data_IF_742426753038
#
_entry.id   IF_742426753038
#
_cell.length_a   1.000
_cell.length_b   1.000
_cell.length_c   1.000
_cell.angle_alpha   90.00
_cell.angle_beta   90.00
_cell.angle_gamma   90.00
#
_symmetry.space_group_name_H-M   'P 1'
#
loop_
_entity.id
_entity.type
_entity.pdbx_description
1 polymer ?
#
# COMPACT_ATOMS: atom_id res chain seq x y z
N UNK A 1 -4.16 -16.67 -4.30
CA UNK A 1 -3.36 -15.62 -3.74
C UNK A 1 -2.40 -14.78 -4.45
N UNK A 2 -2.17 -13.58 -5.25
CA UNK A 2 -1.83 -12.98 -5.94
C UNK A 2 -0.58 -12.57 -4.94
N UNK A 3 0.67 -12.67 -5.51
CA UNK A 3 1.63 -11.66 -4.01
C UNK A 3 2.40 -11.10 -5.29
N UNK A 4 2.67 -10.49 -5.88
CA UNK A 4 3.05 -9.09 -6.71
C UNK A 4 4.50 -8.81 -6.62
N UNK A 5 4.51 -8.68 -4.74
CA UNK A 5 5.89 -8.49 -4.38
C UNK A 5 6.95 -9.75 -4.34
N UNK A 6 6.52 -10.73 -4.38
CA UNK A 6 7.27 -12.26 -4.21
C UNK A 6 7.50 -12.49 -5.99
N UNK A 7 6.53 -12.02 -6.70
CA UNK A 7 6.75 -12.51 -7.99
C UNK A 7 7.81 -11.18 -8.43
N UNK A 8 7.64 -10.29 -8.28
CA UNK A 8 9.44 -8.92 -8.75
C UNK A 8 10.27 -9.45 -7.67
N UNK A 9 9.92 -9.50 -6.81
CA UNK A 9 11.71 -10.02 -6.20
C UNK A 9 12.17 -11.34 -6.74
N UNK A 10 12.04 -12.07 -7.20
CA UNK A 10 11.95 -13.51 -8.18
C UNK A 10 12.22 -13.46 -9.54
N UNK A 11 11.95 -12.15 -10.14
CA UNK A 11 11.70 -12.12 -11.18
C UNK A 11 13.00 -12.84 -12.11
N UNK A 12 12.75 -12.65 -13.57
CA UNK A 12 14.39 -12.78 -14.00
C UNK A 12 15.41 -11.77 -14.20
N UNK A 13 16.67 -12.65 -14.19
CA UNK A 13 17.69 -11.31 -14.47
C UNK A 13 17.60 -10.14 -15.62
N UNK A 14 17.32 -10.73 -16.80
CA UNK A 14 16.56 -9.91 -17.79
C UNK A 14 16.16 -8.46 -17.35
N UNK A 15 15.02 -9.02 -16.33
CA UNK A 15 14.05 -7.54 -15.67
C UNK A 15 14.53 -7.00 -14.65
N UNK A 16 16.14 -7.01 -14.12
CA UNK A 16 16.76 -6.33 -13.23
C UNK A 16 16.67 -4.91 -13.33
N UNK A 17 16.48 -4.18 -14.15
CA UNK A 17 16.40 -2.75 -14.56
C UNK A 17 15.13 -2.14 -14.14
N UNK A 18 14.29 -3.47 -14.13
CA UNK A 18 12.89 -2.33 -14.28
C UNK A 18 12.25 -2.33 -12.64
N UNK A 19 11.75 -1.12 -12.64
CA UNK A 19 10.72 -0.69 -11.76
C UNK A 19 9.90 -1.62 -11.23
N UNK A 20 9.46 -1.19 -9.51
CA UNK A 20 8.03 -2.48 -9.54
C UNK A 20 7.11 -1.96 -10.26
N UNK A 21 6.63 -0.55 -10.67
CA UNK A 21 5.55 0.31 -10.98
C UNK A 21 5.63 -0.40 -12.76
N UNK A 22 6.65 0.05 -13.39
CA UNK A 22 7.48 -0.33 -14.91
C UNK A 22 7.04 -2.61 -14.87
N UNK A 23 7.60 -2.91 -13.87
CA UNK A 23 7.42 -4.53 -13.85
C UNK A 23 5.83 -4.57 -14.19
N UNK A 24 4.97 -3.94 -13.09
CA UNK A 24 2.93 -4.60 -13.46
C UNK A 24 2.98 -3.80 -13.99
N UNK A 25 3.04 -2.58 -14.84
CA UNK A 25 2.50 -2.20 -16.43
C UNK A 25 2.88 -2.99 -17.17
N UNK A 26 3.90 -3.73 -17.51
CA UNK A 26 4.73 -4.32 -18.76
C UNK A 26 4.55 -6.08 -18.54
N UNK A 27 3.96 -6.58 -17.54
CA UNK A 27 4.17 -7.78 -17.37
C UNK A 27 3.45 -8.45 -16.38
N UNK A 28 2.68 -9.50 -16.97
CA UNK A 28 1.45 -10.21 -15.91
C UNK A 28 1.94 -11.79 -16.00
N UNK A 29 1.90 -12.35 -14.78
CA UNK A 29 1.84 -13.79 -14.55
C UNK A 29 0.68 -14.19 -15.43
N UNK A 30 1.27 -15.93 -15.80
CA UNK A 30 0.63 -16.58 -16.50
C UNK A 30 1.10 -18.11 -16.33
N UNK A 31 -0.09 -18.65 -15.54
CA UNK A 31 -0.20 -20.82 -15.88
C UNK A 31 0.58 -20.80 -16.76
N UNK A 32 1.71 -21.81 -17.00
CA UNK A 32 2.57 -22.22 -17.57
C UNK A 32 1.61 -23.43 -18.68
N UNK A 33 1.49 -23.11 -19.79
CA UNK A 33 0.79 -24.55 -20.73
C UNK A 33 1.52 -25.26 -21.65
N UNK A 34 1.26 -26.52 -21.75
CA UNK A 34 1.78 -27.18 -22.65
C UNK A 34 2.70 -26.95 -23.96
N UNK A 35 1.97 -26.00 -24.76
CA UNK A 35 2.93 -24.96 -25.62
C UNK A 35 4.09 -24.34 -25.11
N UNK A 36 3.81 -23.78 -24.05
CA UNK A 36 4.83 -22.80 -23.09
C UNK A 36 6.13 -23.80 -22.49
N UNK A 37 5.80 -24.74 -22.17
CA UNK A 37 6.00 -25.82 -21.93
C UNK A 37 7.30 -26.45 -23.24
N UNK A 38 6.87 -26.68 -24.09
CA UNK A 38 7.69 -27.07 -25.14
C UNK A 38 9.02 -25.63 -25.71
N UNK A 39 8.44 -24.78 -25.64
CA UNK A 39 9.57 -23.32 -25.74
C UNK A 39 10.63 -23.97 -24.80
N UNK A 40 10.00 -23.62 -23.28
CA UNK A 40 11.20 -23.64 -22.50
C UNK A 40 12.18 -24.84 -22.17
N UNK A 41 11.46 -25.99 -23.15
CA UNK A 41 12.45 -27.20 -23.13
C UNK A 41 13.51 -27.06 -24.19
N UNK A 42 12.77 -26.47 -25.61
CA UNK A 42 13.84 -26.15 -26.75
C UNK A 42 14.59 -24.92 -26.55
N UNK A 43 14.38 -23.96 -25.54
CA UNK A 43 15.58 -22.30 -24.95
C UNK A 43 16.38 -23.29 -24.15
N UNK A 44 16.11 -24.28 -23.56
CA UNK A 44 17.18 -24.96 -22.98
C UNK A 44 17.96 -25.92 -23.72
N UNK A 45 17.75 -26.22 -24.83
CA UNK A 45 18.28 -27.40 -25.71
C UNK A 45 19.00 -26.42 -26.88
N UNK A 46 18.70 -25.34 -27.35
CA UNK A 46 18.97 -24.48 -28.20
C UNK A 46 20.07 -23.44 -27.75
N UNK A 47 21.29 -23.66 -27.92
CA UNK A 47 22.79 -22.46 -27.73
C UNK A 47 21.78 -21.84 -29.07
N UNK A 48 21.81 -20.77 -29.47
CA UNK A 48 21.66 -20.12 -30.46
C UNK A 48 21.31 -20.75 -31.83
N UNK A 49 20.23 -20.99 -32.22
CA UNK A 49 19.81 -20.54 -33.68
C UNK A 49 18.10 -20.40 -33.59
N UNK A 50 18.06 -19.33 -34.46
CA UNK A 50 16.19 -18.56 -34.11
C UNK A 50 16.35 -19.04 -35.61
N UNK A 51 15.12 -20.45 -35.53
CA UNK A 51 13.91 -20.63 -36.45
C UNK A 51 13.04 -19.23 -36.82
N UNK A 52 13.43 -18.77 -37.67
CA UNK A 52 12.36 -17.87 -38.46
C UNK A 52 11.20 -18.56 -38.44
N UNK A 53 10.10 -18.73 -37.66
CA UNK A 53 8.67 -18.81 -37.63
C UNK A 53 7.62 -18.05 -38.32
N UNK A 54 7.26 -18.48 -39.67
CA UNK A 54 6.18 -17.36 -39.82
C UNK A 54 5.12 -17.03 -39.24
N UNK A 55 4.50 -15.78 -38.95
CA UNK A 55 3.59 -15.99 -37.87
C UNK A 55 3.73 -13.93 -36.72
N UNK A 56 2.59 -14.19 -36.19
CA UNK A 56 2.53 -12.71 -35.46
C UNK A 56 3.67 -13.40 -34.04
N UNK A 57 4.53 -11.96 -33.96
CA UNK A 57 5.69 -12.12 -33.27
C UNK A 57 5.62 -12.48 -31.24
N UNK A 58 5.87 -13.77 -31.33
CA UNK A 58 5.11 -14.12 -29.67
C UNK A 58 5.28 -13.32 -28.73
N UNK A 59 4.71 -12.90 -27.59
CA UNK A 59 4.92 -12.01 -26.41
C UNK A 59 6.03 -12.55 -25.73
N UNK A 60 7.26 -11.28 -25.20
CA UNK A 60 8.24 -11.73 -24.04
C UNK A 60 7.93 -12.59 -23.20
N UNK A 61 8.62 -13.70 -22.72
CA UNK A 61 8.54 -14.52 -22.24
C UNK A 61 9.83 -14.51 -20.81
N UNK A 62 9.54 -14.04 -19.28
CA UNK A 62 10.35 -14.73 -18.84
C UNK A 62 10.15 -16.21 -17.74
N UNK A 63 10.76 -16.53 -17.15
CA UNK A 63 10.46 -17.95 -16.01
C UNK A 63 11.11 -16.57 -15.07
N UNK A 64 10.11 -16.85 -13.73
CA UNK A 64 10.75 -16.86 -12.18
C UNK A 64 11.93 -17.31 -11.99
N UNK A 65 13.11 -16.86 -10.91
CA UNK A 65 14.08 -17.56 -10.13
C UNK A 65 13.78 -18.23 -9.44
N UNK A 66 14.62 -19.56 -9.50
CA UNK A 66 14.27 -20.64 -9.06
C UNK A 66 13.67 -20.68 -7.74
N UNK A 67 14.26 -19.98 -6.58
CA UNK A 67 13.67 -19.42 -5.22
C UNK A 67 12.28 -19.39 -5.17
N UNK A 68 11.44 -18.75 -6.11
CA UNK A 68 10.19 -18.02 -6.53
C UNK A 68 9.23 -19.58 -6.05
N UNK A 69 8.49 -19.51 -5.22
CA UNK A 69 7.30 -21.01 -4.99
C UNK A 69 7.14 -21.54 -6.09
N UNK A 70 6.38 -20.53 -7.27
CA UNK A 70 5.88 -21.01 -8.05
C UNK A 70 6.58 -21.10 -9.59
N UNK A 71 8.12 -21.27 -9.53
CA UNK A 71 8.87 -20.88 -10.69
C UNK A 71 8.61 -21.90 -11.84
N UNK A 72 8.18 -22.96 -11.31
CA UNK A 72 8.09 -24.54 -11.86
C UNK A 72 6.51 -24.33 -12.96
N UNK A 73 5.53 -23.54 -12.50
CA UNK A 73 4.04 -23.94 -13.07
C UNK A 73 3.69 -22.48 -13.50
N UNK A 74 4.49 -21.36 -12.94
CA UNK A 74 3.70 -20.03 -13.76
C UNK A 74 4.78 -19.06 -14.56
N UNK A 75 5.13 -18.40 -15.42
CA UNK A 75 5.86 -17.74 -16.05
C UNK A 75 5.17 -16.17 -16.31
N UNK A 76 6.23 -15.36 -16.14
CA UNK A 76 5.63 -13.63 -16.73
C UNK A 76 5.94 -13.60 -18.15
N UNK A 77 4.94 -13.51 -19.06
CA UNK A 77 4.47 -12.58 -20.13
C UNK A 77 4.35 -11.26 -20.23
N UNK A 78 4.78 -10.31 -21.27
CA UNK A 78 4.89 -8.98 -21.49
C UNK A 78 3.56 -8.65 -22.35
N UNK A 79 2.56 -7.83 -21.86
CA UNK A 79 1.52 -6.95 -22.08
C UNK A 79 1.88 -6.65 -24.01
N UNK A 80 0.63 -7.33 -24.32
CA UNK A 80 0.55 -6.49 -26.43
C UNK A 80 0.67 -4.88 -25.93
N UNK A 81 0.00 -4.36 -25.21
CA UNK A 81 -0.03 -3.10 -24.65
C UNK A 81 0.43 -2.52 -23.19
N UNK A 82 1.04 -1.91 -22.74
CA UNK A 82 1.55 -1.59 -21.17
C UNK A 82 0.12 -0.90 -20.29
N UNK A 83 -0.06 -1.76 -19.15
CA UNK A 83 -1.08 -1.12 -18.50
C UNK A 83 -0.60 -0.38 -17.40
N UNK A 84 -1.75 0.17 -16.91
CA UNK A 84 -1.58 1.73 -15.79
C UNK A 84 -1.63 1.15 -14.38
N UNK A 85 -0.78 0.55 -13.99
CA UNK A 85 -0.79 0.20 -12.45
C UNK A 85 -1.57 0.78 -11.57
N UNK A 86 -3.24 0.32 -11.04
CA UNK A 86 -3.83 0.98 -10.02
C UNK A 86 -3.42 0.61 -8.72
N UNK A 87 -2.43 2.10 -7.88
CA UNK A 87 -2.58 2.00 -6.62
C UNK A 87 -3.36 1.93 -5.70
N UNK A 88 -3.62 0.47 -4.80
CA UNK A 88 -5.13 0.27 -3.68
C UNK A 88 -3.42 0.49 -2.39
N UNK A 89 -4.34 1.60 -1.70
CA UNK A 89 -4.34 1.98 -0.30
C UNK A 89 -3.89 3.64 -0.53
N UNK A 90 -3.28 3.86 1.11
CA UNK A 90 -2.78 5.41 1.03
C UNK A 90 -2.26 6.07 0.00
N UNK A 91 -2.73 6.99 -0.56
CA UNK A 91 -2.35 8.18 -1.48
C UNK A 91 -0.69 8.43 -0.55
N UNK A 92 -0.20 8.56 -2.16
CA UNK A 92 1.46 8.57 -1.97
C UNK A 92 1.49 10.83 -1.42
N UNK A 93 1.70 11.13 -0.42
CA UNK A 93 1.84 12.50 -0.05
C UNK A 93 2.62 12.77 -0.75
N UNK A 94 2.12 14.64 -0.44
CA UNK A 94 2.82 15.64 -1.40
C UNK A 94 4.42 15.67 -0.88
N UNK A 95 5.06 15.76 -1.74
CA UNK A 95 6.82 16.17 -1.46
C UNK A 95 6.90 17.27 -0.68
N UNK A 96 5.89 18.55 -0.78
CA UNK A 96 6.72 19.75 0.06
C UNK A 96 5.90 19.57 1.77
N UNK A 97 5.62 18.99 1.91
CA UNK A 97 4.99 18.17 3.15
C UNK A 97 6.15 17.24 4.28
N UNK A 98 7.36 18.32 5.17
CA UNK A 98 8.06 17.64 5.71
C UNK A 98 7.39 16.53 6.89
N UNK A 99 6.54 16.58 7.39
CA UNK A 99 6.02 15.41 8.04
C UNK A 99 5.64 14.36 8.03
N UNK A 100 5.30 14.47 6.29
CA UNK A 100 5.25 13.30 5.54
C UNK A 100 6.32 13.05 4.49
N UNK A 101 7.40 13.72 4.65
CA UNK A 101 8.30 13.31 3.81
C UNK A 101 9.06 12.11 3.53
N UNK A 102 9.21 11.13 4.72
CA UNK A 102 10.05 10.38 4.80
C UNK A 102 9.32 8.91 3.98
N UNK A 103 7.88 8.97 4.60
CA UNK A 103 6.49 8.13 3.64
C UNK A 103 6.47 8.49 2.36
N UNK A 104 6.80 9.96 1.85
CA UNK A 104 6.62 10.61 -0.03
C UNK A 104 7.79 9.25 -0.18
N UNK A 105 9.42 9.77 0.36
CA UNK A 105 11.00 9.45 -0.14
C UNK A 105 10.26 7.66 0.24
N UNK A 106 9.97 7.09 1.06
CA UNK A 106 9.58 5.12 1.06
C UNK A 106 8.62 4.99 -0.03
N UNK A 107 7.53 6.06 -0.10
CA UNK A 107 6.80 4.96 -1.66
C UNK A 107 7.52 5.24 -3.09
N UNK A 108 8.13 6.69 -2.89
CA UNK A 108 8.84 6.57 -4.08
C UNK A 108 9.97 5.62 -4.53
N UNK A 109 10.20 5.29 -3.35
CA UNK A 109 12.05 4.33 -3.77
C UNK A 109 11.28 2.66 -4.18
N UNK A 110 9.83 2.30 -3.13
CA UNK A 110 9.47 1.42 -3.60
C UNK A 110 9.05 0.98 -4.82
N UNK A 111 8.53 2.00 -5.11
CA UNK A 111 7.19 1.97 -6.90
C UNK A 111 8.80 2.20 -8.08
N UNK A 112 9.35 2.84 -8.04
CA UNK A 112 9.88 3.73 -8.75
C UNK A 112 11.44 3.66 -9.01
N UNK A 113 12.38 2.93 -8.06
CA UNK A 113 13.48 2.29 -7.98
C UNK A 113 13.39 0.71 -8.29
N UNK A 114 14.66 0.23 -9.03
CA UNK A 114 14.67 -1.11 -9.28
C UNK A 114 14.94 -1.47 -7.80
N UNK A 115 14.95 -2.99 -7.42
CA UNK A 115 15.06 -3.39 -6.35
C UNK A 115 14.83 -5.09 -6.02
N UNK A 116 15.42 -5.72 -5.24
CA UNK A 116 14.88 -7.29 -4.90
C UNK A 116 14.94 -7.41 -3.57
N UNK A 117 15.87 -6.95 -2.87
CA UNK A 117 15.33 -6.55 -1.31
C UNK A 117 14.66 -5.31 -0.64
N UNK A 118 14.64 -4.97 0.65
CA UNK A 118 14.57 -3.53 0.94
C UNK A 118 15.50 -3.02 1.28
N UNK A 119 16.62 -3.61 1.77
CA UNK A 119 18.02 -3.52 1.98
C UNK A 119 18.42 -2.56 0.26
N UNK A 120 18.36 -2.87 -0.70
CA UNK A 120 18.37 -2.31 -1.79
C UNK A 120 17.73 -0.54 -1.72
N UNK A 121 16.62 -0.76 -1.26
CA UNK A 121 16.19 0.59 -1.32
C UNK A 121 16.57 1.49 -0.59
N UNK A 122 16.60 1.14 1.16
CA UNK A 122 17.61 2.26 2.68
C UNK A 122 18.54 1.16 3.17
N UNK A 123 19.24 1.73 3.58
CA UNK A 123 20.12 1.19 4.37
C UNK A 123 19.62 1.41 6.03
N UNK A 124 20.23 0.98 6.79
CA UNK A 124 19.82 1.38 8.11
C UNK A 124 20.63 2.44 8.45
N UNK A 125 21.37 2.67 7.88
CA UNK A 125 22.55 3.85 8.29
C UNK A 125 21.73 5.05 8.19
N UNK A 126 21.04 5.24 7.13
CA UNK A 126 20.13 6.19 6.35
C UNK A 126 19.04 6.67 6.14
N UNK A 127 18.33 7.74 5.84
CA UNK A 127 17.36 8.14 6.28
C UNK A 127 16.53 7.60 4.47
N UNK A 128 15.42 7.84 4.61
CA UNK A 128 14.29 7.51 3.32
C UNK A 128 14.81 8.66 2.05
N UNK A 129 14.62 10.05 2.96
CA UNK A 129 15.32 10.97 2.15
C UNK A 129 16.63 10.99 1.27
N UNK A 130 17.80 10.81 2.07
CA UNK A 130 18.91 10.54 2.25
C UNK A 130 19.22 9.59 0.85
N UNK A 131 18.35 8.15 0.83
CA UNK A 131 18.89 7.22 -0.15
C UNK A 131 17.85 7.13 -1.73
N UNK A 132 16.74 8.08 -1.60
CA UNK A 132 16.16 8.62 -2.62
C UNK A 132 17.12 9.54 -3.17
N UNK A 133 17.67 10.99 -2.91
CA UNK A 133 19.03 11.37 -3.65
C UNK A 133 19.82 10.42 -4.06
N UNK A 134 20.23 9.87 -3.06
CA UNK A 134 21.47 8.42 -3.74
C UNK A 134 20.79 7.51 -4.27
N UNK A 135 19.33 7.35 -4.93
CA UNK A 135 19.13 6.38 -6.02
C UNK A 135 18.15 7.16 -7.59
N UNK A 136 18.27 8.89 -7.05
CA UNK A 136 17.62 9.56 -8.32
C UNK A 136 18.22 9.00 -10.07
N UNK A 137 19.21 9.20 -9.98
CA UNK A 137 19.72 8.25 -11.00
C UNK A 137 19.25 7.13 -11.65
N UNK A 138 18.92 6.47 -10.67
CA UNK A 138 18.53 4.87 -11.12
C UNK A 138 16.79 5.00 -11.93
N UNK A 139 15.70 6.29 -11.30
CA UNK A 139 14.56 6.22 -11.81
C UNK A 139 14.52 6.56 -13.00
N UNK A 140 13.28 5.77 -13.98
CA UNK A 140 13.54 6.10 -15.40
C UNK A 140 13.11 7.13 -15.82
N UNK A 141 13.14 8.33 -16.40
CA UNK A 141 12.57 9.03 -17.44
C UNK A 141 11.49 9.12 -17.40
N UNK A 142 10.47 8.02 -17.62
CA UNK A 142 9.19 7.68 -17.90
C UNK A 142 8.58 7.48 -16.72
N UNK A 143 9.01 7.08 -15.38
CA UNK A 143 8.98 6.62 -14.33
C UNK A 143 8.87 8.51 -13.46
N UNK A 144 9.64 9.05 -13.65
CA UNK A 144 10.21 10.85 -13.21
C UNK A 144 8.65 11.59 -13.66
N UNK A 145 8.16 11.52 -15.14
CA UNK A 145 6.71 11.92 -15.68
C UNK A 145 5.81 11.80 -15.13
N UNK A 146 5.76 10.02 -13.93
CA UNK A 146 4.71 9.41 -13.54
C UNK A 146 4.72 10.34 -11.96
N UNK A 147 5.86 10.64 -11.46
CA UNK A 147 6.60 11.10 -9.96
C UNK A 147 5.93 12.49 -10.40
N UNK A 148 5.65 13.32 -11.52
CA UNK A 148 5.60 14.31 -11.47
C UNK A 148 3.84 14.81 -11.55
N UNK A 149 3.30 13.73 -12.52
CA UNK A 149 1.84 13.92 -12.58
C UNK A 149 1.48 13.75 -11.01
N UNK A 150 1.81 12.60 -10.22
CA UNK A 150 1.27 12.83 -8.89
C UNK A 150 1.57 13.67 -8.19
N UNK A 151 2.37 15.02 -8.15
CA UNK A 151 2.86 15.57 -7.54
C UNK A 151 1.90 16.78 -8.14
N UNK A 152 0.99 16.81 -9.57
CA UNK A 152 0.66 17.98 -9.95
C UNK A 152 -1.10 17.37 -9.44
N UNK A 153 -1.27 16.46 -9.67
CA UNK A 153 -2.38 15.88 -9.28
C UNK A 153 -2.71 16.46 -7.98
N UNK A 154 -1.56 16.56 -6.65
CA UNK A 154 -2.18 17.12 -5.58
C UNK A 154 -2.26 18.64 -5.84
N UNK A 155 -1.54 19.29 -6.25
CA UNK A 155 -1.56 20.85 -6.58
C UNK A 155 -3.12 21.01 -7.37
N UNK A 156 -3.39 20.52 -8.47
CA UNK A 156 -4.98 20.48 -8.57
C UNK A 156 -6.11 20.56 -7.98
N UNK A 157 -5.59 19.58 -7.16
CA UNK A 157 -7.08 19.44 -5.75
C UNK A 157 -7.07 20.44 -4.70
N UNK A 158 -5.58 21.36 -4.34
CA UNK A 158 -5.20 21.87 -3.30
C UNK A 158 -5.84 22.92 -3.69
N UNK A 159 -6.04 23.43 -5.12
CA UNK A 159 -6.29 25.11 -6.04
C UNK A 159 -7.52 24.93 -5.97
N UNK A 160 -8.39 23.85 -6.16
CA UNK A 160 -9.79 23.22 -6.23
C UNK A 160 -10.62 23.42 -5.21
N UNK A 161 -9.66 22.91 -3.99
CA UNK A 161 -10.47 22.68 -2.37
C UNK A 161 -9.99 24.28 -2.12
N UNK A 162 -9.37 25.18 -2.34
CA UNK A 162 -9.05 26.53 -2.27
C UNK A 162 -10.25 27.18 -2.59
N UNK A 163 -10.06 27.48 -3.96
CA UNK A 163 -11.49 27.44 -4.91
C UNK A 163 -12.81 27.32 -4.08
N UNK A 164 -13.02 25.85 -3.88
CA UNK A 164 -14.42 25.61 -2.91
C UNK A 164 -14.64 26.42 -1.62
N UNK A 165 -13.45 26.63 -0.99
CA UNK A 165 -13.90 27.11 0.38
C UNK A 165 -13.83 28.69 0.25
N UNK A 166 -13.28 29.38 -0.56
CA UNK A 166 -13.05 30.85 -1.07
C UNK A 166 -15.43 30.78 -1.08
N UNK A 167 -16.06 30.19 -2.11
CA UNK A 167 -16.59 30.41 -2.78
C UNK A 167 -17.95 30.02 -1.60
N UNK A 168 -17.36 29.53 -0.55
CA UNK A 168 -18.46 28.81 0.22
C UNK A 168 -18.10 29.54 1.39
N UNK A 169 -17.65 30.71 1.52
CA UNK A 169 -17.34 31.56 2.62
C UNK A 169 -17.84 32.63 2.35
N UNK A 170 -18.26 32.69 1.10
CA UNK A 170 -18.43 34.50 0.13
C UNK A 170 -19.82 34.30 -0.18
N UNK A 171 -20.62 33.32 -0.17
CA UNK A 171 -21.81 32.99 -0.10
C UNK A 171 -22.41 32.89 1.45
N UNK A 172 -23.27 34.23 1.38
CA UNK A 172 -23.99 34.75 2.80
C UNK A 172 -24.85 33.18 2.65
N UNK A 173 -25.08 32.62 3.88
CA UNK A 173 -25.87 31.58 4.68
C UNK A 173 -27.44 31.56 4.46
N UNK A 174 -27.87 31.71 3.50
CA UNK A 174 -29.34 31.71 3.04
C UNK A 174 -29.47 31.31 1.27
N UNK A 175 -28.58 29.95 1.00
CA UNK A 175 -28.93 29.47 0.01
C UNK A 175 -29.29 27.80 0.46
N UNK A 176 -30.27 27.14 0.28
CA UNK A 176 -30.37 25.62 0.32
C UNK A 176 -29.66 25.05 -0.62
N UNK A 177 -28.42 24.41 -0.42
CA UNK A 177 -27.49 23.80 -1.01
C UNK A 177 -28.35 22.13 -1.11
N UNK A 178 -28.58 22.03 -2.30
CA UNK A 178 -29.26 20.50 -2.58
C UNK A 178 -28.01 19.82 -1.86
N UNK A 179 -28.75 18.50 -1.00
CA UNK A 179 -27.51 17.46 -0.40
C UNK A 179 -26.64 16.63 -1.42
N UNK A 180 -27.00 16.82 -3.18
CA UNK A 180 -26.69 15.74 -3.69
C UNK A 180 -25.79 16.40 -4.52
N UNK A 181 -25.14 17.70 -4.01
CA UNK A 181 -24.23 19.03 -4.60
C UNK A 181 -22.81 18.66 -3.65
N UNK A 182 -23.57 17.88 -2.58
CA UNK A 182 -22.35 17.34 -1.48
C UNK A 182 -20.91 16.59 -2.19
N UNK A 183 -20.10 16.42 -2.35
CA UNK A 183 -19.18 15.64 -3.17
C UNK A 183 -19.14 14.50 -2.46
N UNK A 184 -18.91 13.58 -2.78
CA UNK A 184 -19.05 12.16 -2.26
C UNK A 184 -17.73 11.70 -2.50
N UNK A 185 -16.59 12.52 -2.52
CA UNK A 185 -15.30 12.70 -1.93
C UNK A 185 -14.53 13.36 -0.98
N UNK A 186 -15.25 12.83 -0.04
CA UNK A 186 -14.83 13.07 1.72
C UNK A 186 -14.73 11.98 2.02
N UNK A 187 -13.88 11.28 0.84
CA UNK A 187 -12.75 9.65 1.58
C UNK A 187 -11.58 10.51 1.57
N UNK A 188 -10.90 10.81 2.12
CA UNK A 188 -9.21 10.97 2.85
C UNK A 188 -9.41 12.58 3.46
N UNK A 189 -9.94 12.59 4.51
CA UNK A 189 -9.79 13.68 5.41
C UNK A 189 -8.18 14.28 5.93
N UNK A 190 -8.18 15.88 5.06
CA UNK A 190 -6.66 16.16 5.19
C UNK A 190 -7.41 17.05 6.57
N UNK A 191 -8.22 17.28 7.30
CA UNK A 191 -8.21 17.89 8.28
C UNK A 191 -8.93 16.72 9.82
N UNK A 192 -8.88 15.60 9.32
CA UNK A 192 -9.28 14.59 10.66
C UNK A 192 -8.35 14.46 12.04
N UNK A 193 -8.30 15.11 13.06
CA UNK A 193 -7.63 15.38 14.15
C UNK A 193 -7.62 13.40 14.71
N UNK A 194 -7.98 12.61 14.02
CA UNK A 194 -8.21 11.30 14.64
C UNK A 194 -6.46 10.64 14.56
N UNK A 195 -5.68 11.75 15.08
CA UNK A 195 -5.01 10.49 16.17
C UNK A 195 -4.85 11.47 17.59
N UNK A 196 -5.92 11.97 17.92
CA UNK A 196 -5.76 12.41 19.44
C UNK A 196 -6.25 10.70 19.78
N UNK A 197 -5.09 10.03 20.17
CA UNK A 197 -5.50 8.26 20.78
C UNK A 197 -6.20 8.59 22.00
N UNK A 198 -6.37 9.90 22.66
CA UNK A 198 -7.37 10.25 23.96
C UNK A 198 -9.05 10.23 23.55
N UNK A 199 -9.36 10.47 22.11
CA UNK A 199 -10.78 10.89 21.86
C UNK A 199 -10.87 9.15 20.96
N UNK A 200 -10.21 8.50 20.85
CA UNK A 200 -10.01 7.36 20.52
C UNK A 200 -10.66 6.62 21.55
N UNK A 201 -9.54 6.52 22.14
CA UNK A 201 -10.19 5.77 23.93
C UNK A 201 -10.82 6.26 24.29
N UNK A 202 -11.52 7.65 24.47
CA UNK A 202 -12.91 7.91 25.22
C UNK A 202 -13.68 7.11 24.18
N UNK A 203 -13.82 6.90 23.26
CA UNK A 203 -14.68 6.85 22.42
C UNK A 203 -15.05 5.00 22.47
N UNK A 204 -14.29 4.61 22.53
CA UNK A 204 -13.78 2.82 22.78
C UNK A 204 -14.18 2.52 24.29
N UNK A 205 -13.81 3.47 25.55
CA UNK A 205 -14.42 3.07 26.66
C UNK A 205 -16.00 3.27 26.90
N UNK A 206 -16.64 3.83 25.86
CA UNK A 206 -18.38 4.41 25.89
C UNK A 206 -18.79 3.29 25.43
N UNK A 207 -17.96 2.75 24.34
CA UNK A 207 -18.94 1.61 23.41
C UNK A 207 -18.52 0.18 24.70
N UNK A 208 -17.02 0.16 24.80
CA UNK A 208 -17.11 -1.01 25.84
C UNK A 208 -18.16 -0.92 27.07
N UNK A 209 -18.42 0.28 28.06
CA UNK A 209 -19.00 0.43 29.04
C UNK A 209 -20.71 -0.22 28.11
N UNK A 210 -21.00 0.78 27.34
CA UNK A 210 -22.44 0.15 27.11
C UNK A 210 -22.94 -1.52 26.36
N UNK A 211 -21.53 -2.01 25.60
CA UNK A 211 -21.34 -3.20 25.07
C UNK A 211 -21.93 -3.71 26.44
N UNK A 212 -20.75 -4.01 27.18
CA UNK A 212 -20.56 -5.04 28.67
C UNK A 212 -22.33 -4.92 29.29
N UNK A 213 -22.57 -3.72 29.44
CA UNK A 213 -23.85 -3.26 30.06
C UNK A 213 -25.16 -4.45 29.26
N UNK A 214 -25.37 -4.07 28.23
CA UNK A 214 -26.17 -4.59 27.05
C UNK A 214 -25.64 -6.55 27.23
N UNK A 215 -25.14 -7.09 27.00
CA UNK A 215 -24.37 -8.50 26.92
C UNK A 215 -24.26 -9.05 28.27
N UNK A 216 -23.84 -8.48 29.17
CA UNK A 216 -24.51 -8.81 30.44
C UNK A 216 -25.71 -9.09 31.07
N UNK A 217 -26.30 -8.20 30.36
CA UNK A 217 -27.81 -8.17 30.69
C UNK A 217 -28.57 -9.41 29.71
N UNK A 218 -27.50 -9.94 28.82
CA UNK A 218 -28.30 -10.48 27.78
C UNK A 218 -27.89 -12.51 28.19
N UNK A 219 -26.89 -12.74 28.39
CA UNK A 219 -25.79 -13.88 28.81
C UNK A 219 -26.91 -14.92 29.82
N UNK A 220 -26.58 -15.94 29.11
CA UNK A 220 -26.83 -17.30 30.24
C UNK A 220 -25.85 -17.27 31.25
N UNK A 221 -26.23 -18.04 32.99
CA UNK A 221 -25.84 -17.98 33.62
C UNK A 221 -24.32 -18.80 33.46
N UNK A 222 -24.17 -19.79 32.79
CA UNK A 222 -22.81 -20.48 32.58
C UNK A 222 -21.59 -19.54 31.99
N UNK A 223 -22.10 -18.78 30.74
CA UNK A 223 -21.16 -17.93 30.05
C UNK A 223 -20.98 -16.39 30.87
N UNK A 224 -21.67 -16.22 31.83
CA UNK A 224 -21.15 -14.95 32.97
C UNK A 224 -20.22 -15.88 33.65
N UNK A 225 -19.74 -16.76 33.77
CA UNK A 225 -19.00 -17.24 34.79
C UNK A 225 -17.86 -17.85 34.06
N UNK A 226 -17.62 -18.45 33.21
CA UNK A 226 -16.35 -18.19 31.93
C UNK A 226 -15.98 -16.76 31.71
N UNK A 227 -16.83 -15.72 31.54
CA UNK A 227 -16.27 -14.29 31.28
C UNK A 227 -15.37 -14.38 32.67
N UNK A 228 -15.88 -14.26 33.69
CA UNK A 228 -16.00 -14.20 35.48
C UNK A 228 -14.32 -14.80 35.55
N UNK A 229 -14.31 -15.89 35.21
CA UNK A 229 -13.13 -16.89 35.52
C UNK A 229 -11.87 -16.43 34.32
N UNK A 230 -12.30 -15.96 33.48
CA UNK A 230 -11.11 -15.15 32.53
C UNK A 230 -10.85 -13.90 32.54
N UNK A 231 -11.72 -13.03 32.96
CA UNK A 231 -11.46 -11.71 33.79
C UNK A 231 -10.79 -12.02 35.11
N UNK A 232 -10.86 -12.98 35.78
CA UNK A 232 -9.92 -13.27 36.88
C UNK A 232 -8.45 -13.99 36.84
N UNK A 233 -8.02 -14.55 35.45
CA UNK A 233 -7.26 -15.12 34.97
C UNK A 233 -6.38 -14.01 34.66
N UNK A 234 -6.84 -13.06 33.71
CA UNK A 234 -5.93 -11.88 33.12
C UNK A 234 -5.78 -10.94 34.69
N UNK A 235 -6.46 -10.84 35.26
CA UNK A 235 -6.15 -10.09 37.01
C UNK A 235 -4.68 -10.18 37.31
N UNK A 236 -4.95 -12.10 36.99
CA UNK A 236 -4.13 -12.99 38.30
C UNK A 236 -2.79 -12.72 37.30
N UNK A 237 -2.34 -12.39 36.12
CA UNK A 237 -1.31 -12.74 35.26
C UNK A 237 -0.27 -11.19 35.56
N UNK A 238 -0.79 -9.87 36.33
CA UNK A 238 -0.46 -8.83 36.18
C UNK A 238 0.24 -8.25 35.28
N UNK A 239 0.27 -8.69 33.91
CA UNK A 239 0.97 -8.52 32.28
C UNK A 239 0.66 -6.41 32.37
N UNK A 240 -0.36 -6.13 32.58
CA UNK A 240 -0.61 -4.57 32.41
C UNK A 240 -1.02 -3.88 33.58
N UNK A 241 -0.69 -3.87 34.71
CA UNK A 241 -0.75 -3.28 36.09
C UNK A 241 0.12 -1.96 35.59
N UNK A 242 1.45 -1.84 34.54
CA UNK A 242 1.83 -0.78 34.39
C UNK A 242 0.98 0.40 33.94
N UNK A 243 -0.03 0.35 33.13
CA UNK A 243 -0.99 1.25 32.45
C UNK A 243 -2.05 2.02 33.06
N UNK A 244 -2.45 1.13 34.37
CA UNK A 244 -3.34 1.73 35.46
C UNK A 244 -2.88 2.63 36.33
N UNK A 245 -1.76 2.95 36.25
CA UNK A 245 -1.06 4.29 37.19
C UNK A 245 -1.01 5.44 37.75
N UNK A 246 -0.72 5.95 36.87
CA UNK A 246 -0.87 7.48 36.63
C UNK A 246 -1.84 8.41 36.21
N UNK A 247 -3.06 8.03 36.62
CA UNK A 247 -4.61 8.75 36.77
C UNK A 247 -5.11 8.98 38.21
N UNK A 248 -4.46 8.80 39.40
CA UNK A 248 -4.62 9.60 40.27
C UNK A 248 -3.84 10.73 41.25
N UNK A 249 -3.85 11.61 41.55
CA UNK A 249 -3.48 12.63 41.94
C UNK A 249 -3.86 14.15 41.51
N UNK A 250 -5.02 14.53 41.84
CA UNK A 250 -5.59 15.73 42.23
C UNK A 250 -6.62 16.00 43.63
N UNK A 251 -6.00 16.69 44.94
CA UNK A 251 -6.92 16.85 45.66
C UNK A 251 -7.37 18.40 45.46
N UNK A 252 -8.66 18.20 45.95
CA UNK A 252 -9.41 19.58 45.70
C UNK A 252 -8.95 20.98 46.36
#
# INVERSE_FOLDING_TARGET
MVNTRLDYQHRSKDLTALCLYEFISLFHKKVIDKSDRRLLTNAKASDGERLSIEGTKMNERHTFASLHPQSSSHILIKHTNPVVPVLLGPQIPRREREDTRERYCRALLTLFVPWRSVGDLCSLKETWSQALEARKLSISADALKIIENIQLLHECKNDRDEHLHQIITETPTNIKIDPILIPSCYEIDENNPEDDSEELLQMLSLVNESTIKAYSASLSSHEQRYLFDALEAIDKTTRFGSLNGEFTSIPC
#
